data_IF_801561890090
#
_entry.id   IF_801561890090
#
_cell.length_a   1.000
_cell.length_b   1.000
_cell.length_c   1.000
_cell.angle_alpha   90.00
_cell.angle_beta   90.00
_cell.angle_gamma   90.00
#
_symmetry.space_group_name_H-M   'P 1'
#
loop_
_entity.id
_entity.type
_entity.pdbx_description
1 polymer ?
#
# COMPACT_ATOMS: atom_id res chain seq x y z
N UNK A 1 -8.77 29.58 -0.78
CA UNK A 1 -8.07 28.31 -0.33
C UNK A 1 -7.76 27.64 -1.93
N UNK A 2 -6.70 27.67 -2.16
CA UNK A 2 -6.25 27.22 -3.64
C UNK A 2 -6.42 25.41 -4.31
N UNK A 3 -7.78 24.87 -4.51
CA UNK A 3 -8.18 23.69 -4.40
C UNK A 3 -7.06 22.73 -4.94
N UNK A 4 -6.63 23.51 -6.01
CA UNK A 4 -5.47 22.72 -7.27
C UNK A 4 -4.48 22.33 -6.07
N UNK A 5 -3.85 23.32 -5.48
CA UNK A 5 -1.98 22.96 -4.78
C UNK A 5 -2.75 21.78 -3.60
N UNK A 6 -4.42 22.11 -2.66
CA UNK A 6 -4.79 21.15 -1.97
C UNK A 6 -4.53 19.59 -2.08
N UNK A 7 -4.99 19.76 -3.43
CA UNK A 7 -5.12 18.11 -4.45
C UNK A 7 -3.77 17.58 -4.31
N UNK A 8 -2.76 18.40 -4.97
CA UNK A 8 -1.73 18.40 -5.07
C UNK A 8 -0.44 17.62 -3.87
N UNK A 9 -0.89 18.32 -2.56
CA UNK A 9 -0.49 18.13 -1.27
C UNK A 9 -1.19 16.57 -0.98
N UNK A 10 -2.47 16.54 -1.27
CA UNK A 10 -3.11 15.21 -1.12
C UNK A 10 -2.32 13.82 -1.71
N UNK A 11 -2.05 14.04 -3.31
CA UNK A 11 -1.66 13.15 -3.71
C UNK A 11 -0.36 13.18 -3.71
N UNK A 12 0.67 14.01 -2.93
CA UNK A 12 1.86 13.66 -2.95
C UNK A 12 2.12 12.87 -1.43
N UNK A 13 1.07 13.25 -0.67
CA UNK A 13 1.30 12.19 0.77
C UNK A 13 0.74 10.48 0.54
N UNK A 14 -0.86 10.50 0.00
CA UNK A 14 -0.87 9.59 -0.42
C UNK A 14 -0.02 8.53 -0.94
N UNK A 15 0.93 8.78 -1.71
CA UNK A 15 2.36 8.54 -2.68
C UNK A 15 2.89 8.41 -2.14
N UNK A 16 3.31 8.90 -0.91
CA UNK A 16 4.55 8.97 0.43
C UNK A 16 3.98 7.45 1.21
N UNK A 17 2.63 7.79 1.90
CA UNK A 17 2.25 6.47 2.16
C UNK A 17 1.90 5.29 1.79
N UNK A 18 1.54 4.92 0.50
CA UNK A 18 1.83 4.04 -0.21
C UNK A 18 3.03 3.17 -0.29
N UNK A 19 3.91 4.34 -0.97
CA UNK A 19 5.38 4.00 -0.70
C UNK A 19 6.04 3.77 0.58
N UNK A 20 5.94 3.98 1.19
CA UNK A 20 5.92 3.67 2.62
C UNK A 20 5.53 2.50 3.11
N UNK A 21 4.28 2.29 3.21
CA UNK A 21 3.55 1.24 3.89
C UNK A 21 4.07 0.07 2.90
N UNK A 22 4.16 -0.09 1.69
CA UNK A 22 4.92 -1.14 0.77
C UNK A 22 6.15 -1.56 1.34
N UNK A 23 7.04 -0.35 1.74
CA UNK A 23 8.23 -1.09 1.83
C UNK A 23 8.68 -0.99 3.46
N UNK A 24 7.17 -0.71 4.03
CA UNK A 24 7.32 -1.67 5.35
C UNK A 24 7.07 -3.28 5.50
N UNK A 25 5.63 -3.13 4.12
CA UNK A 25 5.74 -4.65 4.38
C UNK A 25 6.81 -5.71 3.26
N UNK A 26 7.16 -4.97 2.35
CA UNK A 26 8.08 -6.15 2.26
C UNK A 26 9.43 -6.31 3.16
N UNK A 27 9.69 -5.51 3.93
CA UNK A 27 10.79 -5.49 4.74
C UNK A 27 10.40 -6.67 5.89
N UNK A 28 8.89 -6.81 6.27
CA UNK A 28 8.32 -7.70 7.37
C UNK A 28 8.53 -8.71 6.44
N UNK A 29 8.37 -9.03 5.40
CA UNK A 29 8.30 -10.53 4.36
C UNK A 29 9.91 -10.64 4.36
N UNK A 30 10.45 -10.17 4.00
CA UNK A 30 12.12 -10.32 4.17
C UNK A 30 12.72 -10.86 5.56
N UNK A 31 11.98 -10.46 6.61
CA UNK A 31 12.38 -10.60 7.80
C UNK A 31 11.60 -12.38 8.25
N UNK A 32 10.59 -12.30 7.77
CA UNK A 32 10.02 -13.73 8.00
C UNK A 32 10.07 -14.87 7.08
N UNK A 33 10.32 -14.59 6.30
CA UNK A 33 10.36 -15.65 4.90
C UNK A 33 11.67 -16.38 4.57
N UNK A 34 12.23 -15.28 4.66
CA UNK A 34 14.12 -15.38 4.42
C UNK A 34 14.48 -15.37 5.43
N UNK A 35 15.03 -16.55 6.08
CA UNK A 35 15.66 -17.29 7.25
C UNK A 35 17.24 -16.05 7.16
N UNK A 36 17.62 -15.48 7.41
CA UNK A 36 18.86 -14.54 7.57
C UNK A 36 18.90 -12.91 7.45
N UNK A 37 19.47 -12.66 8.65
CA UNK A 37 19.45 -11.19 8.92
C UNK A 37 21.10 -11.12 8.80
N UNK A 38 21.63 -11.55 7.96
CA UNK A 38 23.01 -11.06 7.58
C UNK A 38 23.44 -9.94 6.22
N UNK A 39 22.46 -9.50 5.81
CA UNK A 39 22.58 -9.17 4.19
C UNK A 39 20.98 -8.31 3.96
N UNK A 40 20.78 -8.10 4.44
CA UNK A 40 19.18 -7.21 3.87
C UNK A 40 19.37 -6.04 2.56
N UNK A 41 20.81 -5.68 3.08
CA UNK A 41 20.45 -3.97 2.15
C UNK A 41 21.08 -4.60 0.64
N UNK A 42 21.96 -5.40 0.76
CA UNK A 42 22.80 -6.29 -0.35
C UNK A 42 21.26 -6.96 -1.35
N UNK A 43 20.67 -7.99 -0.14
CA UNK A 43 19.76 -8.09 -2.13
C UNK A 43 18.34 -7.42 -1.78
N UNK A 44 18.36 -6.56 -1.01
CA UNK A 44 16.58 -5.83 -1.44
C UNK A 44 17.02 -4.67 -2.81
N UNK A 45 18.43 -4.39 -3.22
CA UNK A 45 19.03 -3.94 -3.68
C UNK A 45 19.05 -4.55 -5.52
N UNK A 46 19.03 -5.58 -5.05
CA UNK A 46 19.00 -6.65 -6.39
C UNK A 46 17.51 -7.26 -6.94
N UNK A 47 17.36 -7.16 -5.89
CA UNK A 47 15.51 -7.60 -6.23
C UNK A 47 14.70 -7.11 -6.94
N UNK A 48 15.15 -7.30 -8.30
CA UNK A 48 13.77 -6.67 -9.34
C UNK A 48 12.44 -6.31 -8.88
N UNK A 49 11.78 -7.32 -8.22
CA UNK A 49 10.45 -7.79 -7.88
C UNK A 49 10.08 -6.27 -7.07
N UNK A 50 10.94 -5.86 -5.98
CA UNK A 50 10.91 -4.73 -5.29
C UNK A 50 10.73 -3.49 -5.95
N UNK A 51 11.63 -3.09 -6.97
CA UNK A 51 11.67 -1.96 -7.80
C UNK A 51 10.39 -2.34 -8.61
N UNK A 52 10.17 -2.53 -9.29
CA UNK A 52 8.89 -3.36 -9.88
C UNK A 52 7.48 -2.36 -9.31
N UNK A 53 7.67 -3.09 -7.89
CA UNK A 53 6.56 -2.76 -7.02
C UNK A 53 6.59 -1.44 -6.45
N UNK A 54 7.76 -1.20 -5.90
CA UNK A 54 7.62 0.36 -5.43
C UNK A 54 6.94 1.50 -6.45
N UNK A 55 7.44 1.12 -7.52
CA UNK A 55 6.76 2.16 -8.57
C UNK A 55 5.25 1.65 -8.67
N UNK A 56 4.58 0.60 -9.14
CA UNK A 56 3.40 0.04 -9.55
C UNK A 56 2.64 0.38 -8.26
N UNK A 57 3.31 0.06 -7.40
CA UNK A 57 1.93 0.36 -5.86
C UNK A 57 1.33 1.08 -5.77
N UNK A 58 2.33 2.32 -5.67
CA UNK A 58 1.63 4.12 -5.52
C UNK A 58 1.09 4.00 -6.96
N UNK A 59 1.65 4.07 -7.79
CA UNK A 59 0.72 4.23 -8.85
C UNK A 59 -0.81 3.76 -9.23
N UNK A 60 -0.82 2.21 -8.74
CA UNK A 60 -2.00 2.11 -8.36
C UNK A 60 -3.28 2.27 -7.52
N UNK A 61 -2.53 2.88 -6.27
CA UNK A 61 -2.98 3.68 -5.34
C UNK A 61 -3.98 4.82 -5.76
N UNK A 62 -2.72 6.02 -6.21
CA UNK A 62 -2.97 6.81 -7.12
C UNK A 62 -4.81 6.70 -8.04
N UNK A 63 -4.54 5.73 -8.96
CA UNK A 63 -5.89 5.41 -9.89
C UNK A 63 -6.72 4.50 -9.09
N UNK A 64 -6.69 4.27 -8.16
CA UNK A 64 -7.92 3.44 -7.77
C UNK A 64 -8.63 5.03 -6.28
N UNK A 65 -7.91 5.69 -5.79
CA UNK A 65 -8.37 7.41 -5.34
C UNK A 65 -8.99 8.10 -6.31
N UNK A 66 -8.56 8.17 -7.35
CA UNK A 66 -8.90 8.82 -9.06
C UNK A 66 -10.51 8.25 -9.54
N UNK A 67 -10.08 7.23 -9.23
CA UNK A 67 -11.49 6.00 -9.87
C UNK A 67 -12.60 6.15 -8.20
N UNK A 68 -12.36 6.40 -7.28
CA UNK A 68 -13.16 5.90 -5.96
C UNK A 68 -13.78 7.71 -6.19
N UNK A 69 -13.07 8.45 -6.30
CA UNK A 69 -13.34 10.44 -6.48
C UNK A 69 -13.04 10.79 -5.41
N UNK A 70 -12.20 10.30 -4.45
CA UNK A 70 -11.64 11.06 -2.85
C UNK A 70 -11.25 12.27 -3.10
N UNK A 71 -10.72 12.71 -4.26
CA UNK A 71 -10.44 14.02 -4.67
C UNK A 71 -11.41 15.08 -5.03
N UNK A 72 -12.72 14.09 -5.90
CA UNK A 72 -13.92 15.60 -6.01
C UNK A 72 -14.45 16.17 -4.68
N UNK A 73 -15.06 15.56 -3.76
CA UNK A 73 -15.04 16.60 -2.83
C UNK A 73 -14.44 16.92 -1.42
N UNK A 74 -13.74 17.43 -1.47
CA UNK A 74 -12.60 17.61 -0.27
C UNK A 74 -13.58 18.68 0.74
N UNK A 75 -14.71 19.47 0.70
CA UNK A 75 -14.95 20.20 1.42
C UNK A 75 -16.77 20.18 2.41
N UNK A 76 -17.21 19.03 1.81
CA UNK A 76 -18.33 18.79 2.64
C UNK A 76 -18.66 17.49 2.75
N UNK A 77 -17.93 16.68 3.91
CA UNK A 77 -17.71 15.05 4.16
C UNK A 77 -17.97 15.70 5.66
N UNK A 78 -19.04 14.19 5.72
CA UNK A 78 -18.97 13.73 7.67
C UNK A 78 -17.97 12.82 7.85
N UNK A 79 -17.06 13.03 8.69
CA UNK A 79 -15.98 12.18 9.04
C UNK A 79 -16.03 10.94 9.26
N UNK A 80 -17.15 10.25 9.91
CA UNK A 80 -18.00 8.54 9.49
C UNK A 80 -17.54 8.61 7.82
N UNK A 81 -18.12 9.50 7.23
CA UNK A 81 -18.61 8.65 5.63
C UNK A 81 -16.55 8.99 4.99
N UNK A 82 -15.79 9.92 5.88
CA UNK A 82 -14.71 9.01 5.07
C UNK A 82 -14.12 8.64 5.67
N UNK A 83 -14.02 7.64 6.79
CA UNK A 83 -13.67 6.91 7.33
C UNK A 83 -13.97 5.69 6.70
N UNK A 84 -15.21 5.52 6.45
CA UNK A 84 -16.12 4.50 5.63
C UNK A 84 -15.10 4.24 4.09
N UNK A 85 -15.30 5.48 3.56
CA UNK A 85 -14.27 5.44 2.50
C UNK A 85 -13.25 4.89 2.12
N UNK A 86 -12.34 5.45 3.28
CA UNK A 86 -10.60 5.35 3.29
C UNK A 86 -11.08 3.67 3.77
N UNK A 87 -11.51 3.17 4.53
CA UNK A 87 -11.77 1.80 4.40
C UNK A 87 -12.13 0.56 3.43
N UNK A 88 -13.24 1.27 3.03
CA UNK A 88 -13.77 0.23 1.35
C UNK A 88 -12.74 0.52 0.21
N UNK A 89 -11.80 1.76 0.24
CA UNK A 89 -10.75 2.01 -0.75
C UNK A 89 -9.80 1.06 -0.54
N UNK A 90 -9.20 0.88 1.19
CA UNK A 90 -7.82 -0.16 1.50
C UNK A 90 -8.36 -1.08 1.11
N UNK A 91 -9.67 -1.61 1.87
CA UNK A 91 -9.99 -3.31 1.87
C UNK A 91 -9.73 -3.62 0.24
N UNK A 92 -10.45 -2.67 -1.05
CA UNK A 92 -10.64 -3.09 -2.31
C UNK A 92 -8.77 -3.27 -2.58
N UNK A 93 -8.03 -1.85 -2.47
CA UNK A 93 -6.64 -1.83 -3.14
C UNK A 93 -6.06 -2.96 -2.17
N UNK A 94 -5.96 -3.27 -1.40
CA UNK A 94 -5.36 -4.20 0.07
C UNK A 94 -5.48 -5.63 -1.19
N UNK A 95 -6.72 -6.10 -1.15
CA UNK A 95 -7.65 -7.14 -1.91
C UNK A 95 -6.64 -7.16 -3.50
N UNK A 96 -6.80 -6.70 -4.29
CA UNK A 96 -6.10 -6.65 -5.60
C UNK A 96 -4.80 -6.66 -5.23
N UNK A 97 -3.73 -5.93 -4.78
CA UNK A 97 -2.46 -5.85 -4.57
C UNK A 97 -2.23 -7.63 -4.29
N UNK A 98 -2.95 -8.00 -3.05
CA UNK A 98 -3.15 -9.64 -2.81
C UNK A 98 -2.81 -10.19 -4.11
N UNK A 99 -4.02 -10.34 -4.93
CA UNK A 99 -4.08 -11.21 -5.66
C UNK A 99 -3.05 -11.37 -6.93
N UNK A 100 -2.51 -9.92 -7.15
CA UNK A 100 -1.43 -9.65 -8.06
C UNK A 100 -0.09 -10.03 -7.82
N UNK A 101 -0.07 -9.04 -7.13
CA UNK A 101 1.61 -9.36 -6.26
C UNK A 101 2.38 -10.42 -4.92
N UNK A 102 0.58 -10.87 -3.85
CA UNK A 102 1.31 -12.05 -3.00
C UNK A 102 0.91 -13.40 -3.15
N UNK A 103 0.39 -13.61 -4.05
CA UNK A 103 -0.58 -14.93 -4.61
C UNK A 103 0.49 -15.55 -5.62
N UNK A 104 1.38 -14.60 -6.06
CA UNK A 104 2.51 -15.45 -7.22
C UNK A 104 3.69 -16.02 -6.05
N UNK A 105 3.95 -15.59 -5.12
CA UNK A 105 4.82 -15.89 -4.44
C UNK A 105 4.53 -17.20 -3.66
N UNK A 106 5.75 -17.96 -3.91
CA UNK A 106 5.74 -18.79 -3.29
C UNK A 106 6.25 -19.06 -1.65
N UNK A 107 5.02 -19.13 -0.99
CA UNK A 107 4.61 -18.90 0.45
C UNK A 107 4.57 -20.62 1.24
N UNK A 108 5.89 -21.13 1.72
CA UNK A 108 5.93 -22.17 2.48
C UNK A 108 4.75 -22.87 3.52
N UNK A 109 3.72 -21.54 3.90
CA UNK A 109 2.50 -22.14 5.06
C UNK A 109 1.57 -21.26 4.19
N UNK A 110 0.21 -22.12 4.64
CA UNK A 110 -1.03 -21.06 4.27
C UNK A 110 -1.48 -19.82 4.95
N UNK A 111 -0.99 -20.29 6.50
CA UNK A 111 -0.53 -19.20 7.58
C UNK A 111 -0.23 -17.87 6.84
N UNK A 112 0.82 -17.98 6.41
CA UNK A 112 1.62 -16.36 5.48
C UNK A 112 0.82 -15.84 4.45
N UNK A 113 0.21 -16.19 3.75
CA UNK A 113 -0.84 -15.53 3.54
C UNK A 113 -1.53 -14.56 3.95
N UNK A 114 -2.38 -15.12 5.24
CA UNK A 114 -3.24 -14.57 6.10
C UNK A 114 -2.79 -13.49 6.31
N UNK A 115 -1.36 -13.42 7.32
CA UNK A 115 -0.88 -12.46 8.01
C UNK A 115 -0.15 -11.42 6.94
N UNK A 116 0.02 -11.74 6.00
CA UNK A 116 0.41 -10.71 4.51
C UNK A 116 -0.50 -9.84 4.57
N UNK A 117 -1.60 -10.56 4.07
CA UNK A 117 -2.63 -9.81 4.03
C UNK A 117 -3.09 -8.41 5.05
N UNK A 118 -2.63 -9.10 6.56
CA UNK A 118 -3.33 -8.56 7.35
C UNK A 118 -2.49 -7.12 7.56
N UNK A 119 -0.76 -7.49 7.57
CA UNK A 119 0.13 -6.37 7.72
C UNK A 119 -0.10 -5.38 6.70
N UNK A 120 -0.01 -5.64 5.38
CA UNK A 120 -0.55 -5.07 4.10
C UNK A 120 -1.55 -4.04 4.38
N UNK A 121 -2.55 -4.60 4.93
CA UNK A 121 -4.10 -3.59 5.43
C UNK A 121 -3.50 -3.20 6.69
N UNK A 122 -3.47 -3.30 7.42
CA UNK A 122 -2.79 -2.31 8.59
C UNK A 122 -2.30 -1.55 8.44
N UNK A 123 -0.99 -1.59 7.59
CA UNK A 123 -0.08 -0.19 7.49
C UNK A 123 -0.60 0.32 6.39
N UNK A 124 -1.23 0.37 5.18
CA UNK A 124 -1.83 1.19 4.32
C UNK A 124 -2.77 1.73 4.97
N UNK A 125 -3.69 1.13 5.97
CA UNK A 125 -4.80 1.83 6.48
C UNK A 125 -4.34 2.68 7.40
N UNK A 126 -3.27 2.34 8.30
CA UNK A 126 -2.38 3.40 9.36
C UNK A 126 -1.93 4.62 8.61
N UNK A 127 -1.64 4.56 7.22
CA UNK A 127 -0.66 5.80 6.76
C UNK A 127 -1.75 6.50 5.75
N UNK A 128 -2.72 5.89 5.50
CA UNK A 128 -3.91 6.97 4.59
C UNK A 128 -4.71 7.74 5.78
#
# INVERSE_FOLDING_TARGET
MNAKLQIAKYLFLDWLASTLAWTLFYLYRKVNEEQGINDYFGHMIHDQKYWVAIVVVPVFWLLLYTLIGSYRRIYRKARLRELGQTLTSTLIGVTIIFFVLILDDVINTYQGYYISFLVLFTLHFFFT
#
